data_IF_951522296322
#
_entry.id   IF_951522296322
#
_cell.length_a   1.000
_cell.length_b   1.000
_cell.length_c   1.000
_cell.angle_alpha   90.00
_cell.angle_beta   90.00
_cell.angle_gamma   90.00
#
_symmetry.space_group_name_H-M   'P 1'
#
loop_
_entity.id
_entity.type
_entity.pdbx_description
1 polymer ?
#
# COMPACT_ATOMS: atom_id res chain seq x y z
N UNK A 1 1.77 9.08 -29.50
CA UNK A 1 1.37 9.67 -27.71
C UNK A 1 2.58 10.25 -26.79
N UNK A 2 2.58 11.10 -26.79
CA UNK A 2 4.21 11.81 -26.38
C UNK A 2 3.88 12.08 -24.51
N UNK A 3 4.19 11.15 -23.61
CA UNK A 3 4.22 11.07 -22.28
C UNK A 3 4.38 12.27 -21.47
N UNK A 4 3.91 13.20 -21.13
CA UNK A 4 4.16 14.12 -20.27
C UNK A 4 4.31 13.67 -18.82
N UNK A 5 5.54 13.66 -18.54
CA UNK A 5 6.01 13.60 -16.98
C UNK A 5 5.56 14.78 -16.23
N UNK A 6 4.40 14.00 -15.97
CA UNK A 6 3.72 15.10 -14.42
C UNK A 6 4.83 14.69 -13.49
N UNK A 7 5.59 15.95 -13.32
CA UNK A 7 6.10 16.08 -11.78
C UNK A 7 4.90 15.75 -10.64
N UNK A 8 5.39 15.04 -9.63
CA UNK A 8 4.27 15.63 -8.67
C UNK A 8 5.74 16.72 -7.78
N UNK A 9 4.50 17.39 -7.92
CA UNK A 9 4.79 18.83 -6.93
C UNK A 9 4.59 18.06 -4.97
N UNK A 10 5.39 17.14 -4.67
CA UNK A 10 5.43 17.62 -3.42
C UNK A 10 6.03 18.65 -2.55
N UNK A 11 4.99 19.47 -1.88
CA UNK A 11 5.69 20.56 -1.30
C UNK A 11 6.67 20.08 -0.33
N UNK A 12 7.84 19.80 -0.46
CA UNK A 12 9.17 19.51 0.32
C UNK A 12 9.16 20.57 1.39
N UNK A 13 8.73 20.92 2.53
CA UNK A 13 8.68 21.30 3.62
C UNK A 13 10.02 20.63 3.80
N UNK A 14 11.50 21.45 2.73
CA UNK A 14 12.29 20.73 4.13
C UNK A 14 12.26 21.37 5.14
N UNK A 15 12.51 20.77 6.30
CA UNK A 15 13.07 21.01 7.89
C UNK A 15 14.83 21.22 7.42
N UNK A 16 15.04 22.12 6.67
CA UNK A 16 16.25 22.52 7.17
C UNK A 16 17.12 23.36 8.27
N UNK A 17 17.90 22.05 9.03
CA UNK A 17 18.09 22.86 10.00
C UNK A 17 19.19 23.64 8.89
N UNK A 18 18.76 25.34 9.94
CA UNK A 18 19.89 26.73 9.16
C UNK A 18 21.49 25.93 9.76
N UNK A 19 22.13 26.10 8.16
CA UNK A 19 23.65 25.71 8.53
C UNK A 19 23.96 26.99 9.20
N UNK A 20 24.04 26.81 10.56
CA UNK A 20 24.86 28.23 11.57
C UNK A 20 25.84 27.86 12.15
N UNK A 21 27.21 28.68 11.12
CA UNK A 21 28.33 28.03 11.71
C UNK A 21 28.57 27.54 12.69
N UNK A 22 29.45 26.26 12.01
CA UNK A 22 29.71 25.26 12.56
C UNK A 22 30.90 25.72 13.79
N UNK A 23 30.77 25.65 14.66
CA UNK A 23 31.15 26.00 15.48
C UNK A 23 31.06 24.29 17.22
N UNK A 24 30.14 23.62 17.21
CA UNK A 24 30.20 22.47 17.48
C UNK A 24 31.02 20.90 17.11
N UNK A 25 31.49 21.50 15.36
CA UNK A 25 32.77 20.20 14.83
C UNK A 25 31.66 19.41 14.36
N UNK A 26 30.62 19.85 13.97
CA UNK A 26 29.66 18.30 13.17
C UNK A 26 29.76 18.31 11.78
N UNK A 27 30.36 18.15 10.45
CA UNK A 27 29.36 18.54 9.13
C UNK A 27 28.62 17.20 8.41
N UNK A 28 27.35 17.25 8.58
CA UNK A 28 26.93 16.54 7.65
C UNK A 28 27.29 16.28 6.29
N UNK A 29 27.73 14.98 6.59
CA UNK A 29 28.29 14.67 4.94
C UNK A 29 26.65 13.65 4.37
N UNK A 30 26.14 13.33 5.23
CA UNK A 30 25.16 12.72 4.64
C UNK A 30 23.50 13.38 5.05
N UNK A 31 22.64 13.47 4.36
CA UNK A 31 21.09 13.89 5.11
C UNK A 31 20.22 12.71 4.94
N UNK A 32 19.47 12.46 5.40
CA UNK A 32 18.09 12.23 5.25
C UNK A 32 16.77 12.31 5.71
N UNK A 33 16.05 12.98 4.81
CA UNK A 33 14.66 13.58 4.87
C UNK A 33 13.20 12.38 4.71
N UNK A 34 12.71 12.79 6.03
CA UNK A 34 12.19 10.98 6.05
C UNK A 34 10.74 11.49 6.27
N UNK A 35 9.17 10.87 5.98
CA UNK A 35 8.38 11.37 5.99
C UNK A 35 7.61 9.51 6.93
N UNK A 36 7.40 10.27 7.74
CA UNK A 36 6.55 9.19 8.96
C UNK A 36 5.08 8.44 8.82
N UNK A 37 4.69 7.62 8.76
CA UNK A 37 3.23 7.52 8.54
C UNK A 37 2.77 6.30 9.35
N UNK A 38 1.44 5.79 9.66
CA UNK A 38 1.38 4.69 10.25
C UNK A 38 1.21 3.35 9.08
N UNK A 39 1.12 3.97 7.92
CA UNK A 39 1.51 2.67 6.65
C UNK A 39 2.94 1.62 6.88
N UNK A 40 3.71 2.61 7.14
CA UNK A 40 4.98 2.12 7.49
C UNK A 40 5.41 1.18 8.67
N UNK A 41 4.64 1.58 9.99
CA UNK A 41 4.58 0.62 10.73
C UNK A 41 4.26 -0.66 11.30
N UNK A 42 5.28 -1.38 12.01
CA UNK A 42 4.84 -2.72 12.29
C UNK A 42 4.18 -3.54 13.54
N UNK A 43 2.64 -3.81 13.10
CA UNK A 43 1.70 -4.03 11.96
C UNK A 43 1.78 -2.45 11.23
N UNK A 44 1.03 -2.53 10.39
CA UNK A 44 0.44 -1.25 9.76
C UNK A 44 -0.74 -0.74 10.16
N UNK A 45 -0.69 0.04 10.75
CA UNK A 45 -1.97 0.87 11.27
C UNK A 45 -2.67 2.32 10.18
N UNK A 46 -3.91 2.25 10.33
CA UNK A 46 -4.71 3.44 9.72
C UNK A 46 -4.54 4.95 9.98
N UNK A 47 -3.34 4.97 10.67
CA UNK A 47 -3.41 6.46 11.52
C UNK A 47 -2.95 7.44 10.12
N UNK A 48 -4.33 8.33 10.25
CA UNK A 48 -3.67 9.99 9.81
C UNK A 48 -2.69 10.87 10.12
N UNK A 49 -2.33 10.73 10.88
CA UNK A 49 -1.31 11.87 11.53
C UNK A 49 0.20 11.36 10.65
N UNK A 50 1.06 12.56 9.93
CA UNK A 50 2.14 12.25 9.66
C UNK A 50 3.09 13.09 10.66
N UNK A 51 4.45 12.36 10.43
CA UNK A 51 5.69 14.06 10.96
C UNK A 51 6.45 13.69 9.89
N UNK A 52 7.40 15.06 10.16
CA UNK A 52 8.57 14.37 9.33
C UNK A 52 9.77 14.63 10.23
N UNK A 53 11.18 14.23 10.06
CA UNK A 53 12.54 14.28 10.60
C UNK A 53 13.61 13.82 9.31
N UNK A 54 14.54 14.35 10.07
CA UNK A 54 15.82 14.68 9.30
C UNK A 54 16.85 14.34 10.29
N UNK A 55 17.32 13.31 9.79
CA UNK A 55 18.42 12.59 10.17
C UNK A 55 19.51 12.82 9.54
N UNK A 56 21.01 13.12 10.06
CA UNK A 56 22.63 13.47 9.42
C UNK A 56 23.70 12.51 9.95
N UNK A 57 24.09 12.18 9.28
CA UNK A 57 25.44 11.55 9.65
C UNK A 57 27.03 12.05 8.93
N UNK A 58 27.69 12.51 10.06
CA UNK A 58 29.07 13.29 9.51
C UNK A 58 30.12 11.72 9.57
N UNK A 59 30.24 11.84 8.58
CA UNK A 59 31.48 10.73 8.44
C UNK A 59 32.62 10.18 8.77
N UNK A 60 32.93 11.85 8.49
CA UNK A 60 34.48 11.89 9.09
C UNK A 60 34.81 11.59 10.85
N UNK A 61 33.63 12.19 11.71
CA UNK A 61 33.93 11.72 13.00
C UNK A 61 32.93 10.92 13.57
N UNK A 62 31.83 10.00 12.66
CA UNK A 62 31.16 8.69 12.65
C UNK A 62 29.91 9.53 13.40
N UNK A 63 29.95 10.64 13.34
CA UNK A 63 28.62 11.07 14.93
C UNK A 63 27.15 11.40 13.74
N UNK A 64 26.17 11.23 14.47
CA UNK A 64 24.75 11.23 14.15
C UNK A 64 23.98 12.37 14.85
N UNK A 65 23.08 13.20 14.27
CA UNK A 65 21.81 13.80 15.03
C UNK A 65 20.21 13.39 14.44
N UNK A 66 19.74 13.53 14.95
CA UNK A 66 18.36 13.91 14.53
C UNK A 66 17.66 15.28 14.73
N UNK A 67 16.31 15.60 14.13
CA UNK A 67 15.44 16.39 14.56
C UNK A 67 13.96 15.48 14.26
N UNK A 68 13.22 15.49 14.66
CA UNK A 68 11.65 14.89 14.20
C UNK A 68 10.74 16.17 14.84
N UNK A 69 10.00 17.00 14.04
CA UNK A 69 9.18 17.64 14.03
C UNK A 69 7.32 17.12 14.54
N UNK A 70 7.70 17.24 15.88
CA UNK A 70 6.31 16.07 16.70
C UNK A 70 5.04 17.06 17.22
N UNK A 71 5.36 18.76 16.14
CA UNK A 71 4.55 19.61 16.72
C UNK A 71 2.63 19.43 16.17
N UNK A 72 2.81 18.37 15.52
CA UNK A 72 1.22 17.86 15.17
C UNK A 72 0.99 16.83 15.49
N UNK A 73 1.40 16.12 16.87
CA UNK A 73 1.41 14.64 16.47
C UNK A 73 0.62 14.46 18.08
N UNK A 74 -0.88 14.64 18.30
CA UNK A 74 -1.93 14.16 18.80
C UNK A 74 -1.31 12.71 19.66
N UNK A 75 -1.65 13.13 20.91
CA UNK A 75 -0.95 12.41 22.02
C UNK A 75 0.06 11.19 22.01
N UNK A 76 1.26 12.28 21.32
CA UNK A 76 2.83 11.87 21.66
C UNK A 76 3.44 11.64 23.07
N UNK A 77 3.91 10.05 23.03
CA UNK A 77 4.55 10.16 24.11
C UNK A 77 5.83 10.03 24.46
N UNK A 78 6.62 9.64 23.29
CA UNK A 78 7.88 9.13 23.23
C UNK A 78 8.10 9.12 21.48
N UNK A 79 9.28 9.33 21.37
CA UNK A 79 10.24 8.65 19.80
C UNK A 79 11.49 8.15 20.06
N UNK A 80 11.66 7.04 19.06
CA UNK A 80 12.91 6.46 18.92
C UNK A 80 13.42 6.28 17.58
N UNK A 81 14.57 6.26 17.77
CA UNK A 81 15.38 5.46 16.69
C UNK A 81 15.42 4.17 17.15
N UNK A 82 15.42 3.07 16.48
CA UNK A 82 15.65 1.74 16.59
C UNK A 82 16.53 1.14 15.27
N UNK A 83 17.11 -0.02 15.45
CA UNK A 83 17.64 -1.00 14.80
C UNK A 83 16.37 -2.06 14.04
N UNK A 84 16.29 -2.24 12.65
CA UNK A 84 15.61 -3.28 12.15
C UNK A 84 14.94 -2.75 10.50
N UNK A 85 15.28 -3.87 10.02
CA UNK A 85 15.34 -3.67 8.21
C UNK A 85 13.57 -3.36 8.50
N UNK A 86 13.64 -2.90 6.85
CA UNK A 86 12.23 -2.61 6.77
C UNK A 86 11.00 -3.70 7.14
N UNK A 87 10.12 -3.49 7.52
CA UNK A 87 9.15 -4.12 8.30
C UNK A 87 9.45 -5.36 9.34
N UNK A 88 10.65 -5.01 9.92
CA UNK A 88 10.84 -5.29 11.54
C UNK A 88 11.15 -4.58 12.53
N UNK A 89 10.98 -5.10 13.67
CA UNK A 89 11.20 -4.63 15.30
C UNK A 89 12.48 -4.97 15.73
N UNK A 90 12.92 -4.06 16.37
CA UNK A 90 14.52 -4.56 17.23
C UNK A 90 14.81 -3.31 18.01
N UNK A 91 15.43 -3.56 18.45
CA UNK A 91 16.22 -2.50 19.99
C UNK A 91 16.13 -0.93 19.23
N UNK A 92 15.95 -0.19 20.64
CA UNK A 92 16.55 1.19 20.43
C UNK A 92 17.60 1.24 20.49
N UNK A 93 18.35 2.15 19.81
CA UNK A 93 19.45 2.60 19.34
C UNK A 93 19.81 4.25 19.88
N UNK A 94 18.58 5.17 20.01
CA UNK A 94 18.33 6.11 20.61
C UNK A 94 17.45 7.13 20.83
N UNK A 95 16.84 7.43 21.72
CA UNK A 95 15.94 8.42 22.32
C UNK A 95 15.69 9.90 21.79
N UNK A 96 14.47 10.12 21.40
CA UNK A 96 14.41 11.51 20.88
C UNK A 96 13.67 11.94 22.16
N UNK A 97 14.98 13.70 22.44
CA UNK A 97 14.34 14.08 23.93
C UNK A 97 13.77 15.42 23.19
N UNK A 98 13.15 16.77 24.20
CA UNK A 98 12.99 17.93 23.86
C UNK A 98 14.17 18.35 23.95
N UNK A 99 14.61 19.70 23.09
CA UNK A 99 16.08 20.15 22.94
C UNK A 99 15.88 21.37 24.52
N UNK A 100 17.39 21.29 24.85
CA UNK A 100 17.92 21.86 25.79
C UNK A 100 17.37 23.55 26.05
N UNK A 101 17.27 24.58 26.38
CA UNK A 101 17.27 26.01 26.03
C UNK A 101 18.36 26.67 25.76
N UNK A 102 19.78 25.42 25.76
CA UNK A 102 20.92 25.91 25.00
C UNK A 102 20.83 25.81 23.73
N UNK A 103 20.22 24.38 23.26
CA UNK A 103 20.41 24.17 22.06
C UNK A 103 19.19 24.67 20.90
N UNK A 104 18.14 25.00 21.64
CA UNK A 104 17.20 26.02 21.02
C UNK A 104 17.70 27.83 20.07
N UNK A 105 18.52 27.97 21.32
CA UNK A 105 19.33 29.37 21.14
C UNK A 105 20.33 29.17 20.37
N UNK A 106 21.11 28.12 20.38
CA UNK A 106 22.09 27.57 19.40
C UNK A 106 22.45 27.56 18.06
N UNK A 107 21.53 26.28 17.90
CA UNK A 107 21.14 25.52 16.52
C UNK A 107 19.80 25.94 16.05
N UNK A 108 19.03 26.97 16.55
CA UNK A 108 17.73 27.31 15.76
C UNK A 108 16.68 26.37 15.71
N UNK A 109 16.55 25.50 16.83
CA UNK A 109 15.65 24.35 16.98
C UNK A 109 14.25 24.88 17.11
N UNK A 110 13.05 24.73 17.01
CA UNK A 110 11.62 25.24 16.48
C UNK A 110 11.04 24.64 17.87
N UNK A 111 9.90 25.61 18.39
CA UNK A 111 9.21 24.60 19.83
C UNK A 111 7.93 23.85 19.21
N UNK A 112 8.06 21.96 19.42
CA UNK A 112 7.30 21.38 19.11
C UNK A 112 8.48 20.31 18.47
N UNK A 113 10.05 20.05 17.89
CA UNK A 113 10.38 19.89 17.77
C UNK A 113 11.15 18.37 18.68
N UNK A 114 11.68 17.61 18.53
CA UNK A 114 12.49 16.97 19.51
C UNK A 114 13.79 16.51 18.78
N UNK A 115 14.47 16.19 19.56
CA UNK A 115 16.15 15.29 18.98
C UNK A 115 16.89 14.43 19.56
N UNK A 116 17.78 13.79 18.68
CA UNK A 116 19.10 13.57 19.25
C UNK A 116 19.98 14.36 19.13
N UNK A 117 20.91 14.52 19.58
CA UNK A 117 21.84 15.14 19.86
C UNK A 117 23.16 14.35 19.23
N UNK A 118 24.27 15.32 18.87
CA UNK A 118 25.21 14.68 18.40
C UNK A 118 25.77 13.52 18.84
N UNK A 119 25.83 12.07 18.28
CA UNK A 119 26.02 11.28 19.17
C UNK A 119 27.42 10.25 18.08
N UNK A 120 28.29 9.49 18.90
CA UNK A 120 29.22 8.44 17.95
C UNK A 120 28.54 7.28 17.83
N UNK A 121 28.53 7.20 16.96
CA UNK A 121 28.26 6.06 16.18
C UNK A 121 29.96 5.03 16.49
N UNK A 122 29.74 3.22 16.49
CA UNK A 122 30.64 2.47 16.05
C UNK A 122 31.11 2.51 14.91
N UNK A 123 32.13 1.42 14.14
CA UNK A 123 31.82 1.42 12.61
C UNK A 123 30.73 0.89 12.37
N UNK A 124 30.59 -0.56 12.28
CA UNK A 124 29.47 -1.01 12.31
C UNK A 124 27.95 -0.53 12.70
N UNK A 125 27.41 0.18 13.49
CA UNK A 125 26.39 1.46 13.59
C UNK A 125 26.19 2.38 12.35
N UNK A 126 27.41 2.19 11.79
CA UNK A 126 27.54 3.06 10.50
C UNK A 126 26.81 2.62 9.48
N UNK A 127 27.86 1.50 9.23
CA UNK A 127 27.16 0.38 8.09
C UNK A 127 26.39 -0.03 8.30
N UNK A 128 25.17 -0.40 9.85
CA UNK A 128 23.64 -0.34 9.62
C UNK A 128 22.80 0.60 9.00
N UNK A 129 23.74 1.76 10.13
CA UNK A 129 22.57 3.22 9.16
C UNK A 129 22.34 3.03 7.57
N UNK A 130 23.73 3.16 6.94
CA UNK A 130 23.72 3.02 5.33
C UNK A 130 22.95 2.11 5.09
N UNK A 131 23.16 1.28 5.47
CA UNK A 131 22.35 -0.37 4.88
C UNK A 131 20.90 0.11 5.12
N UNK A 132 20.22 0.91 5.57
CA UNK A 132 19.08 1.05 5.85
C UNK A 132 18.26 0.23 7.08
N UNK A 133 18.93 -0.17 7.75
CA UNK A 133 18.77 -1.07 8.59
C UNK A 133 18.41 -0.37 10.06
N UNK A 134 18.46 0.80 10.14
CA UNK A 134 17.50 1.75 11.18
C UNK A 134 15.97 2.18 10.37
N UNK A 135 15.20 2.69 12.01
CA UNK A 135 13.73 3.49 11.41
C UNK A 135 13.40 4.08 12.58
N UNK A 136 13.26 5.40 12.20
CA UNK A 136 12.36 6.16 13.57
C UNK A 136 10.55 5.36 13.98
N UNK A 137 10.75 5.42 15.02
CA UNK A 137 8.75 5.00 15.48
C UNK A 137 8.39 6.18 16.65
N UNK A 138 7.68 6.40 16.29
CA UNK A 138 7.05 7.56 17.11
C UNK A 138 5.78 6.77 18.01
N UNK A 139 5.73 6.83 19.10
CA UNK A 139 4.29 5.82 20.60
C UNK A 139 3.69 6.87 20.43
N UNK A 140 2.20 7.11 20.59
CA UNK A 140 1.10 7.65 20.72
C UNK A 140 0.46 7.13 22.32
N UNK A 141 -0.37 7.88 22.84
CA UNK A 141 -1.85 7.24 24.16
C UNK A 141 -2.53 6.18 22.93
N UNK A 142 -2.59 6.05 21.89
CA UNK A 142 -3.49 5.38 20.85
C UNK A 142 -2.45 4.38 20.54
N UNK A 143 -2.05 4.41 20.25
CA UNK A 143 -0.86 3.36 19.86
C UNK A 143 0.67 3.15 20.02
N UNK A 144 0.70 2.71 21.39
CA UNK A 144 1.71 2.65 22.52
C UNK A 144 3.00 1.78 21.77
N UNK A 145 2.33 1.13 21.15
CA UNK A 145 3.49 0.09 20.19
C UNK A 145 4.42 1.08 19.19
N UNK A 146 3.81 2.28 18.57
CA UNK A 146 4.45 3.01 17.28
C UNK A 146 2.91 3.03 16.79
N UNK A 147 2.55 4.51 16.48
CA UNK A 147 1.82 4.95 15.74
C UNK A 147 2.29 5.33 14.53
N UNK A 148 3.84 6.54 14.23
CA UNK A 148 4.13 6.26 13.18
C UNK A 148 5.60 5.43 13.08
N UNK A 149 6.04 5.22 11.59
CA UNK A 149 7.46 4.74 11.65
C UNK A 149 7.67 5.36 9.75
N UNK A 150 9.06 5.74 10.34
CA UNK A 150 10.01 6.21 8.57
C UNK A 150 10.83 4.72 9.29
N UNK A 151 11.56 4.28 8.04
CA UNK A 151 12.81 3.57 7.74
C UNK A 151 13.91 5.00 7.24
N UNK A 152 14.93 4.66 7.61
CA UNK A 152 16.15 5.62 7.59
C UNK A 152 16.89 5.12 6.00
N UNK A 153 16.69 5.55 5.10
CA UNK A 153 16.63 5.18 3.88
C UNK A 153 17.09 6.42 2.85
N UNK A 154 17.92 6.64 1.88
CA UNK A 154 18.82 7.72 1.02
C UNK A 154 17.72 8.09 0.35
N UNK A 155 17.49 9.23 0.11
CA UNK A 155 16.79 10.15 -1.01
C UNK A 155 16.02 9.32 -2.47
N UNK A 156 17.18 8.26 -2.86
CA UNK A 156 16.96 7.33 -3.81
C UNK A 156 16.19 5.83 -3.62
N UNK A 157 15.61 6.16 -2.10
CA UNK A 157 14.70 4.84 -1.83
C UNK A 157 13.63 5.08 -1.82
N UNK A 158 12.57 4.32 -2.73
CA UNK A 158 10.96 4.12 -2.44
C UNK A 158 10.50 3.43 -1.32
N UNK A 159 9.75 3.50 -0.64
CA UNK A 159 9.03 3.11 0.17
C UNK A 159 7.40 2.57 -0.13
N UNK A 160 6.88 1.37 -0.10
CA UNK A 160 5.83 1.13 -0.44
C UNK A 160 5.18 0.08 0.59
N UNK A 161 3.81 0.29 1.06
CA UNK A 161 3.55 -0.21 2.20
C UNK A 161 2.13 -0.79 1.92
N UNK A 162 2.12 -2.18 1.55
CA UNK A 162 0.54 -2.11 1.15
C UNK A 162 -0.09 -4.08 1.98
N UNK A 163 -1.61 -4.07 2.32
CA UNK A 163 -1.92 -4.82 2.72
C UNK A 163 -2.61 -6.24 1.99
N UNK A 164 -2.37 -7.57 2.76
CA UNK A 164 -2.85 -8.75 1.44
C UNK A 164 -3.81 -9.15 2.54
N UNK A 165 -5.14 -9.66 2.21
CA UNK A 165 -6.38 -10.29 2.51
C UNK A 165 -6.60 -11.14 1.58
N UNK A 166 -8.01 -12.50 1.75
CA UNK A 166 -8.88 -13.17 0.92
C UNK A 166 -9.16 -12.41 0.00
N UNK A 167 -10.08 -11.63 0.33
CA UNK A 167 -11.04 -10.52 -0.60
C UNK A 167 -9.91 -9.98 -2.18
N UNK A 168 -8.94 -9.65 -1.88
CA UNK A 168 -7.73 -9.56 -3.08
C UNK A 168 -7.82 -10.21 -3.85
N UNK A 169 -7.83 -11.53 -3.13
CA UNK A 169 -7.82 -12.67 -4.10
C UNK A 169 -8.24 -12.85 -5.47
N UNK A 170 -7.98 -13.79 -6.68
CA UNK A 170 -8.86 -13.97 -7.59
C UNK A 170 -9.08 -15.18 -7.88
N UNK A 171 -10.71 -16.12 -7.91
CA UNK A 171 -11.41 -15.49 -6.90
C UNK A 171 -11.40 -15.12 -5.85
N UNK A 172 -12.15 -14.32 -5.25
CA UNK A 172 -11.97 -13.89 -3.64
C UNK A 172 -11.85 -15.14 -2.87
N UNK A 173 -11.23 -15.26 -1.68
CA UNK A 173 -11.61 -16.40 -0.53
C UNK A 173 -11.97 -15.92 0.52
N UNK A 174 -12.83 -16.46 1.21
CA UNK A 174 -13.16 -16.32 2.65
C UNK A 174 -12.02 -16.90 3.37
N UNK A 175 -11.54 -16.33 3.95
CA UNK A 175 -10.26 -16.28 5.12
C UNK A 175 -10.27 -15.38 6.49
N UNK A 176 -9.78 -15.66 7.30
CA UNK A 176 -9.26 -14.86 8.17
C UNK A 176 -8.18 -14.01 7.64
N UNK A 177 -6.91 -15.17 7.08
CA UNK A 177 -5.74 -14.96 6.61
C UNK A 177 -5.54 -13.10 6.04
N UNK A 178 -4.49 -12.56 6.67
CA UNK A 178 -3.98 -11.52 6.01
C UNK A 178 -2.67 -10.97 5.93
N UNK A 179 -2.28 -10.05 5.76
CA UNK A 179 -0.94 -10.08 5.48
C UNK A 179 -0.38 -8.21 5.69
N UNK A 180 0.74 -7.87 6.08
CA UNK A 180 1.28 -6.43 5.86
C UNK A 180 2.71 -7.18 4.70
N UNK A 181 2.19 -6.01 3.53
CA UNK A 181 3.89 -6.15 2.90
C UNK A 181 4.61 -4.73 2.94
N UNK A 182 5.80 -4.56 3.27
CA UNK A 182 6.65 -3.06 3.33
C UNK A 182 8.10 -3.91 2.64
N UNK A 183 7.89 -2.86 1.08
CA UNK A 183 8.83 -2.56 0.12
C UNK A 183 9.64 -1.54 -0.20
N UNK A 184 11.01 -1.64 -0.33
CA UNK A 184 11.96 -0.55 -0.35
C UNK A 184 12.77 -0.88 -2.35
N UNK A 185 12.68 0.34 -2.58
CA UNK A 185 13.35 0.49 -3.72
C UNK A 185 14.34 1.41 -3.99
N UNK A 186 15.64 1.09 -3.95
CA UNK A 186 17.17 1.61 -4.26
C UNK A 186 16.93 2.04 -6.18
N UNK A 187 16.86 3.37 -6.52
CA UNK A 187 16.82 3.44 -7.91
C UNK A 187 18.86 3.59 -8.23
N UNK A 188 19.87 3.81 -7.05
CA UNK A 188 20.96 3.91 -7.85
C UNK A 188 21.23 2.74 -8.17
N UNK A 189 20.39 1.24 -7.06
CA UNK A 189 21.64 -0.07 -7.43
C UNK A 189 20.42 -0.69 -8.03
N UNK A 190 19.03 -0.39 -8.17
CA UNK A 190 17.99 -1.17 -8.56
C UNK A 190 17.51 -2.44 -7.73
N UNK A 191 17.86 -1.79 -6.45
CA UNK A 191 17.68 -3.34 -5.56
C UNK A 191 16.21 -3.10 -4.97
N UNK A 192 15.32 -4.31 -4.46
CA UNK A 192 14.18 -4.00 -3.80
C UNK A 192 14.56 -5.16 -3.10
N UNK A 193 14.24 -4.34 -1.93
CA UNK A 193 13.75 -5.04 -0.29
C UNK A 193 12.28 -5.09 -0.29
N UNK A 194 12.14 -6.46 0.48
CA UNK A 194 10.80 -6.86 1.10
C UNK A 194 10.68 -7.25 1.74
N UNK A 195 9.73 -7.41 2.93
CA UNK A 195 9.20 -7.60 4.08
C UNK A 195 7.36 -8.14 3.84
N UNK A 196 7.19 -9.10 3.43
CA UNK A 196 5.89 -10.08 4.14
C UNK A 196 5.89 -10.51 5.63
N UNK A 197 4.85 -9.92 6.13
CA UNK A 197 4.34 -10.64 8.00
C UNK A 197 2.88 -10.99 7.73
N UNK A 198 2.57 -11.83 7.17
CA UNK A 198 1.26 -13.02 7.34
C UNK A 198 1.14 -13.17 8.36
N UNK A 199 -0.46 -13.29 8.67
CA UNK A 199 -0.93 -14.07 9.95
C UNK A 199 -2.20 -15.00 9.20
N UNK A 200 -2.46 -15.32 10.86
CA UNK A 200 -3.89 -16.91 10.21
C UNK A 200 -3.49 -17.44 9.10
N UNK A 201 -2.29 -17.64 8.60
CA UNK A 201 -1.79 -18.62 7.32
C UNK A 201 -1.54 -19.77 8.51
N UNK A 202 -2.25 -20.67 7.17
CA UNK A 202 -1.68 -22.20 7.43
C UNK A 202 -1.60 -22.52 6.33
N UNK A 203 -0.28 -23.89 6.25
CA UNK A 203 0.22 -24.62 5.37
C UNK A 203 0.44 -24.18 4.00
N UNK A 204 1.58 -22.50 4.13
CA UNK A 204 1.82 -21.57 2.76
C UNK A 204 3.22 -22.70 2.63
N UNK A 205 2.91 -22.71 1.30
CA UNK A 205 4.09 -23.27 0.11
C UNK A 205 4.84 -22.17 -0.23
N UNK A 206 4.52 -20.69 -0.53
CA UNK A 206 4.94 -20.04 -1.35
C UNK A 206 4.54 -18.54 -1.34
N UNK A 207 5.84 -17.36 -1.54
CA UNK A 207 4.83 -16.27 -1.97
C UNK A 207 5.75 -15.46 -2.91
N UNK A 208 4.95 -14.72 -3.84
CA UNK A 208 5.65 -14.16 -5.00
C UNK A 208 5.52 -13.03 -5.38
N UNK A 209 6.27 -11.71 -5.96
CA UNK A 209 5.23 -11.15 -6.62
C UNK A 209 5.05 -11.50 -7.83
N UNK A 210 4.12 -10.64 -8.53
CA UNK A 210 3.47 -10.91 -9.55
C UNK A 210 3.26 -9.98 -11.08
N UNK A 211 3.66 -10.08 -11.99
CA UNK A 211 3.00 -9.36 -12.86
C UNK A 211 1.33 -9.05 -12.66
N UNK A 212 0.53 -8.31 -13.11
CA UNK A 212 -0.58 -7.81 -12.80
C UNK A 212 -1.50 -7.01 -12.18
N UNK A 213 -2.70 -6.64 -13.05
CA UNK A 213 -3.09 -5.02 -12.40
C UNK A 213 -4.85 -6.18 -11.40
N UNK A 214 -5.15 -5.35 -10.88
CA UNK A 214 -6.39 -5.46 -9.83
C UNK A 214 -7.71 -6.48 -10.48
N UNK A 215 -7.56 -7.84 -10.20
CA UNK A 215 -8.68 -8.81 -10.36
C UNK A 215 -8.12 -9.58 -11.96
N UNK A 216 -6.39 -9.42 -12.06
CA UNK A 216 -5.52 -10.20 -12.71
C UNK A 216 -5.14 -11.70 -12.26
N UNK A 217 -5.47 -12.61 -13.09
CA UNK A 217 -4.99 -14.20 -12.49
C UNK A 217 -3.75 -14.32 -13.14
N UNK A 218 -3.07 -14.38 -14.64
CA UNK A 218 -2.35 -14.80 -15.63
C UNK A 218 -0.45 -14.32 -15.70
N UNK A 219 -0.53 -12.64 -15.08
CA UNK A 219 0.84 -12.66 -15.10
C UNK A 219 2.24 -13.57 -14.18
N UNK A 220 3.32 -13.51 -14.47
CA UNK A 220 4.00 -14.41 -14.53
C UNK A 220 4.86 -14.10 -13.11
N UNK A 221 5.37 -15.02 -12.53
CA UNK A 221 6.44 -14.53 -11.14
C UNK A 221 7.58 -13.37 -11.63
N UNK A 222 8.00 -12.77 -11.11
CA UNK A 222 9.00 -11.70 -10.97
C UNK A 222 9.87 -11.75 -10.01
N UNK A 223 9.51 -12.02 -8.48
CA UNK A 223 10.42 -12.26 -7.29
C UNK A 223 9.62 -13.17 -6.90
N UNK A 224 10.50 -14.02 -6.77
CA UNK A 224 10.07 -15.54 -5.77
C UNK A 224 10.72 -15.04 -4.06
N UNK A 225 9.43 -15.13 -3.24
CA UNK A 225 9.84 -14.72 -1.25
C UNK A 225 10.37 -15.80 -1.11
N UNK A 226 11.01 -15.83 -0.05
CA UNK A 226 11.51 -17.57 0.55
C UNK A 226 11.28 -16.57 1.71
N UNK A 227 10.94 -17.84 2.98
CA UNK A 227 10.09 -18.13 4.44
C UNK A 227 12.12 -17.02 5.38
N UNK A 228 11.54 -16.19 5.64
CA UNK A 228 12.29 -15.80 6.87
C UNK A 228 12.95 -16.52 7.60
N UNK A 229 14.39 -17.07 8.24
CA UNK A 229 15.06 -18.02 9.08
C UNK A 229 14.08 -17.74 10.39
N UNK A 230 13.67 -19.25 10.56
CA UNK A 230 13.16 -18.98 11.60
C UNK A 230 11.85 -18.83 12.19
N UNK A 231 11.17 -18.20 10.59
CA UNK A 231 9.95 -17.65 10.88
C UNK A 231 8.92 -18.45 9.93
N UNK A 232 7.81 -18.84 10.32
CA UNK A 232 6.68 -19.18 9.64
C UNK A 232 5.70 -18.40 8.59
N UNK A 233 5.73 -17.12 9.14
CA UNK A 233 4.88 -15.80 9.23
C UNK A 233 5.57 -14.76 8.41
N UNK A 234 6.95 -14.73 8.01
CA UNK A 234 7.66 -13.86 7.18
C UNK A 234 8.05 -14.30 6.02
N UNK A 235 8.31 -13.33 5.54
CA UNK A 235 8.87 -13.80 3.68
C UNK A 235 9.74 -12.97 3.24
N UNK A 236 10.59 -12.95 2.47
CA UNK A 236 11.44 -11.76 2.22
C UNK A 236 12.12 -12.31 0.62
N UNK A 237 12.23 -11.02 -0.28
CA UNK A 237 13.06 -11.57 -1.89
C UNK A 237 14.31 -12.51 -1.71
N UNK A 238 14.42 -13.64 -2.48
CA UNK A 238 15.13 -14.38 -3.11
C UNK A 238 16.12 -13.56 -3.82
N UNK A 239 15.55 -12.77 -4.55
CA UNK A 239 16.49 -12.07 -5.76
C UNK A 239 16.30 -10.59 -5.14
N UNK A 240 16.91 -9.89 -5.35
CA UNK A 240 16.83 -8.22 -5.02
C UNK A 240 17.02 -7.46 -6.19
N UNK A 241 17.52 -8.20 -7.46
CA UNK A 241 17.83 -7.19 -8.63
C UNK A 241 16.09 -6.93 -9.66
N UNK A 242 15.37 -5.80 -9.41
CA UNK A 242 13.96 -5.30 -10.12
C UNK A 242 14.64 -4.26 -11.61
N UNK A 243 14.22 -4.57 -12.05
CA UNK A 243 14.53 -3.07 -13.32
C UNK A 243 13.76 -2.14 -13.30
N UNK A 244 14.08 -0.87 -13.24
CA UNK A 244 13.34 0.17 -12.93
C UNK A 244 12.07 0.64 -13.66
N UNK A 245 11.75 -0.06 -14.58
CA UNK A 245 10.58 0.15 -15.45
C UNK A 245 9.48 -0.69 -15.00
N UNK A 246 10.40 -1.82 -13.97
CA UNK A 246 9.36 -2.73 -13.19
C UNK A 246 8.30 -2.06 -12.40
N UNK A 247 9.57 -1.39 -11.30
CA UNK A 247 9.15 -0.98 -10.25
C UNK A 247 8.16 0.27 -10.48
N UNK A 248 8.84 1.33 -11.87
CA UNK A 248 7.67 2.62 -11.77
C UNK A 248 6.19 2.27 -12.13
N UNK A 249 6.53 0.80 -12.93
CA UNK A 249 4.99 0.11 -13.32
C UNK A 249 4.25 -0.29 -11.90
N UNK A 250 4.87 -0.66 -11.11
CA UNK A 250 4.25 -1.05 -9.04
C UNK A 250 3.69 -0.15 -9.02
N UNK A 251 4.22 0.90 -8.89
CA UNK A 251 3.95 2.71 -8.63
C UNK A 251 2.26 3.03 -9.32
N UNK A 252 2.02 2.39 -10.35
CA UNK A 252 0.54 2.11 -10.93
C UNK A 252 -0.51 1.02 -10.42
N UNK A 253 0.01 0.07 -9.78
CA UNK A 253 -0.73 -0.91 -9.32
C UNK A 253 -0.47 -2.26 -10.48
N UNK A 254 0.71 -2.28 -11.04
CA UNK A 254 1.23 -3.37 -12.18
C UNK A 254 1.31 -4.33 -11.64
N UNK A 255 1.52 -4.69 -10.30
CA UNK A 255 2.01 -5.80 -9.75
C UNK A 255 1.43 -6.08 -8.53
N UNK A 256 1.30 -7.35 -7.93
CA UNK A 256 0.46 -7.43 -6.61
C UNK A 256 1.40 -8.91 -6.41
N UNK A 257 1.21 -9.30 -4.96
CA UNK A 257 2.01 -10.34 -3.75
C UNK A 257 0.77 -11.34 -4.04
N UNK A 258 0.96 -12.39 -3.75
CA UNK A 258 0.09 -14.03 -3.41
C UNK A 258 1.27 -14.47 -2.52
N UNK A 259 0.45 -14.84 -2.01
CA UNK A 259 0.85 -16.17 -0.59
C UNK A 259 -0.12 -17.49 -1.01
N UNK A 260 0.67 -18.18 -1.14
CA UNK A 260 -0.17 -19.55 -1.55
C UNK A 260 0.20 -20.80 -0.62
N UNK A 261 -1.13 -21.54 -0.23
CA UNK A 261 -1.81 -22.62 0.69
C UNK A 261 -1.70 -23.95 -0.19
N UNK A 262 -1.54 -24.73 0.63
CA UNK A 262 -1.84 -26.05 0.37
C UNK A 262 -1.67 -26.88 -0.59
N UNK A 263 -1.76 -27.87 -1.01
CA UNK A 263 -1.13 -28.79 -1.93
C UNK A 263 -1.13 -28.43 -3.37
N UNK A 264 -2.28 -27.19 -4.02
CA UNK A 264 -2.47 -26.93 -5.03
C UNK A 264 -2.05 -25.97 -5.75
N UNK A 265 -1.41 -25.03 -4.30
CA UNK A 265 -0.65 -23.93 -4.42
C UNK A 265 -1.29 -22.97 -5.05
N UNK A 266 -2.60 -22.74 -4.07
CA UNK A 266 -3.60 -21.80 -4.40
C UNK A 266 -3.59 -20.52 -3.57
N UNK A 267 -3.54 -19.42 -4.49
CA UNK A 267 -3.55 -18.08 -3.41
C UNK A 267 -4.53 -18.05 -2.59
N UNK A 268 -4.00 -18.12 -1.49
CA UNK A 268 -5.12 -17.97 0.20
C UNK A 268 -5.09 -16.18 0.18
N UNK A 269 -4.11 -15.02 0.32
CA UNK A 269 -4.10 -13.75 0.39
C UNK A 269 -3.63 -13.12 -0.96
N UNK A 270 -4.05 -12.16 -0.99
CA UNK A 270 -3.49 -10.74 -2.19
C UNK A 270 -3.49 -9.70 -1.87
N UNK A 271 -2.41 -9.02 -2.17
CA UNK A 271 -1.60 -7.62 -1.73
C UNK A 271 -1.70 -6.96 -2.85
N UNK A 272 -2.39 -5.85 -3.60
CA UNK A 272 -1.98 -4.63 -4.93
C UNK A 272 -0.99 -4.14 -4.73
N UNK A 273 0.23 -4.25 -5.36
CA UNK A 273 1.74 -3.29 -4.71
C UNK A 273 0.85 -1.70 -5.83
N UNK A 274 0.88 -0.34 -4.93
CA UNK A 274 0.97 1.07 -5.74
C UNK A 274 1.17 1.82 -4.82
N UNK A 275 1.50 3.38 -5.31
CA UNK A 275 1.84 4.30 -4.56
C UNK A 275 0.51 4.65 -3.64
N UNK A 276 0.57 5.26 -2.79
CA UNK A 276 -0.45 6.22 -2.31
C UNK A 276 -1.53 7.04 -2.83
N UNK A 277 -0.87 7.43 -4.30
CA UNK A 277 -1.55 7.65 -4.87
C UNK A 277 -3.27 7.19 -5.11
N UNK A 278 -3.13 5.81 -4.92
CA UNK A 278 -4.30 4.71 -5.29
C UNK A 278 -5.02 4.21 -4.34
N UNK A 279 -5.90 4.51 -5.01
CA UNK A 279 -7.03 3.25 -3.11
C UNK A 279 -7.92 2.44 -4.21
N UNK A 280 -7.82 0.94 -3.73
CA UNK A 280 -8.10 0.04 -3.43
C UNK A 280 -9.60 -0.55 -2.88
N UNK A 281 -10.16 -1.08 -3.68
CA UNK A 281 -11.25 -1.79 -3.49
C UNK A 281 -12.07 -3.17 -3.62
N UNK A 282 -12.39 -3.73 -3.00
CA UNK A 282 -12.71 -5.22 -3.23
C UNK A 282 -14.54 -5.51 -2.25
N UNK A 283 -14.92 -5.97 -2.99
CA UNK A 283 -16.67 -6.21 -2.90
C UNK A 283 -17.25 -7.26 -3.85
N UNK A 284 -18.13 -8.18 -2.66
CA UNK A 284 -18.54 -9.45 -3.10
C UNK A 284 -19.70 -8.35 -3.98
N UNK A 285 -20.20 -9.44 -5.26
CA UNK A 285 -21.62 -9.54 -5.98
C UNK A 285 -22.46 -10.55 -6.02
N UNK A 286 -23.65 -10.19 -5.80
CA UNK A 286 -24.60 -10.91 -5.02
C UNK A 286 -26.01 -11.00 -5.43
N UNK A 287 -26.68 -11.64 -5.43
CA UNK A 287 -28.33 -11.58 -6.36
C UNK A 287 -28.89 -10.53 -4.69
N UNK A 288 -28.44 -11.02 -3.53
CA UNK A 288 -29.47 -10.80 -2.14
C UNK A 288 -28.97 -8.89 -2.34
N UNK A 289 -27.96 -8.38 -3.18
CA UNK A 289 -27.93 -6.99 -3.05
C UNK A 289 -28.55 -6.41 -4.42
N UNK A 290 -29.55 -7.05 -4.78
CA UNK A 290 -30.38 -6.10 -5.99
C UNK A 290 -31.52 -5.57 -5.16
N UNK A 291 -32.01 -4.81 -5.66
CA UNK A 291 -33.50 -4.09 -5.65
C UNK A 291 -34.58 -4.12 -6.56
N UNK A 292 -35.62 -5.23 -6.03
CA UNK A 292 -35.47 -6.08 -5.18
C UNK A 292 -34.58 -7.37 -5.01
N UNK A 293 -34.29 -7.85 -4.09
CA UNK A 293 -33.08 -8.81 -3.76
C UNK A 293 -33.79 -10.13 -5.32
N UNK A 294 -32.62 -10.99 -5.84
CA UNK A 294 -32.81 -11.60 -7.00
C UNK A 294 -31.98 -13.00 -5.92
N UNK A 295 -32.99 -13.89 -6.48
CA UNK A 295 -32.50 -15.32 -5.98
C UNK A 295 -32.12 -16.05 -7.16
N UNK A 296 -30.67 -16.42 -7.26
CA UNK A 296 -29.40 -16.87 -8.21
C UNK A 296 -28.35 -17.56 -7.45
N UNK A 297 -27.53 -18.64 -8.21
CA UNK A 297 -27.23 -19.63 -7.47
C UNK A 297 -25.32 -18.45 -8.12
N UNK A 298 -25.70 -17.40 -9.07
CA UNK A 298 -24.76 -16.78 -9.90
C UNK A 298 -24.04 -15.68 -8.55
N UNK A 299 -22.58 -15.37 -8.62
CA UNK A 299 -21.58 -14.63 -7.83
C UNK A 299 -20.77 -13.98 -8.65
N UNK A 300 -20.20 -12.56 -7.85
CA UNK A 300 -18.81 -12.31 -8.34
C UNK A 300 -17.99 -11.86 -7.02
N UNK A 301 -16.92 -11.45 -7.83
CA UNK A 301 -16.27 -10.30 -6.74
C UNK A 301 -15.53 -9.10 -7.78
N UNK A 302 -15.43 -7.55 -6.99
CA UNK A 302 -15.06 -7.14 -8.05
C UNK A 302 -14.32 -6.25 -7.47
N UNK A 303 -12.93 -5.71 -8.18
CA UNK A 303 -11.86 -4.64 -7.89
C UNK A 303 -11.62 -3.76 -8.43
N UNK A 304 -11.46 -1.98 -7.68
CA UNK A 304 -11.62 -1.31 -8.31
C UNK A 304 -10.25 -0.40 -7.66
N UNK A 305 -9.37 0.20 -8.82
CA UNK A 305 -8.02 0.56 -8.30
C UNK A 305 -8.52 2.49 -8.74
N UNK A 306 -8.73 3.30 -7.51
CA UNK A 306 -8.96 4.67 -8.14
C UNK A 306 -7.24 5.25 -7.95
N UNK A 307 -7.29 6.19 -9.03
CA UNK A 307 -6.30 7.07 -8.95
C UNK A 307 -6.66 8.57 -8.25
N UNK A 308 -6.39 8.73 -6.99
CA UNK A 308 -7.00 10.16 -6.23
C UNK A 308 -6.51 11.28 -7.08
N UNK A 309 -5.98 11.12 -7.78
CA UNK A 309 -5.56 12.67 -8.16
C UNK A 309 -5.81 12.73 -9.44
N UNK A 310 -5.96 12.03 -10.61
CA UNK A 310 -6.05 11.76 -12.15
C UNK A 310 -7.68 11.32 -12.11
N UNK A 311 -7.83 10.51 -10.73
CA UNK A 311 -9.68 10.21 -10.63
C UNK A 311 -9.77 9.28 -11.66
N UNK A 312 -8.97 8.31 -12.49
CA UNK A 312 -9.07 7.66 -13.35
C UNK A 312 -9.86 6.35 -12.32
N UNK A 313 -10.68 5.42 -12.87
CA UNK A 313 -10.85 4.55 -12.05
C UNK A 313 -10.56 3.08 -13.21
N UNK A 314 -9.63 2.38 -12.61
CA UNK A 314 -9.62 1.11 -12.83
C UNK A 314 -10.76 -0.03 -12.30
N UNK A 315 -11.62 -0.40 -13.02
CA UNK A 315 -12.42 -1.83 -12.16
C UNK A 315 -13.14 -2.70 -12.86
N UNK A 316 -12.15 -4.29 -12.42
CA UNK A 316 -12.26 -5.58 -13.09
C UNK A 316 -13.56 -6.05 -12.19
N UNK A 317 -14.81 -6.77 -12.38
CA UNK A 317 -15.33 -7.37 -11.86
C UNK A 317 -15.31 -9.27 -12.48
N UNK A 318 -15.25 -10.23 -11.51
CA UNK A 318 -15.19 -11.69 -12.01
C UNK A 318 -16.21 -12.20 -11.69
N UNK A 319 -17.16 -13.00 -12.12
CA UNK A 319 -18.34 -13.47 -12.06
C UNK A 319 -18.02 -15.24 -12.54
N UNK A 320 -19.19 -15.99 -11.41
CA UNK A 320 -18.94 -17.39 -11.12
C UNK A 320 -20.40 -17.66 -11.22
N UNK A 321 -20.68 -18.91 -11.86
CA UNK A 321 -22.00 -19.88 -12.35
C UNK A 321 -22.96 -18.88 -12.60
N UNK A 322 -22.22 -17.87 -13.56
CA UNK A 322 -23.71 -17.10 -14.15
C UNK A 322 -23.31 -17.60 -15.60
N UNK A 323 -24.52 -18.66 -15.98
CA UNK A 323 -24.68 -19.70 -17.06
C UNK A 323 -26.32 -20.05 -17.03
N UNK A 324 -26.59 -19.91 -18.33
CA UNK A 324 -28.05 -20.59 -18.65
C UNK A 324 -27.44 -21.98 -18.22
N UNK A 325 -28.29 -23.24 -17.56
CA UNK A 325 -28.53 -23.83 -17.78
C UNK A 325 -29.38 -24.86 -18.46
N UNK A 326 -28.87 -24.46 -19.66
CA UNK A 326 -29.50 -25.58 -20.99
C UNK A 326 -29.16 -26.40 -21.09
N UNK A 327 -29.66 -27.87 -20.55
CA UNK A 327 -28.66 -29.33 -20.58
C UNK A 327 -27.98 -29.25 -22.14
N UNK A 328 -28.62 -28.89 -23.05
CA UNK A 328 -28.93 -29.44 -24.73
C UNK A 328 -27.61 -28.67 -25.68
N UNK A 329 -27.44 -26.93 -25.26
CA UNK A 329 -26.84 -25.99 -25.97
C UNK A 329 -25.39 -25.33 -25.61
N UNK A 330 -25.14 -26.00 -24.26
CA UNK A 330 -23.84 -25.21 -23.63
C UNK A 330 -24.16 -23.88 -23.07
N UNK A 331 -23.21 -23.47 -22.29
CA UNK A 331 -22.89 -22.47 -21.66
C UNK A 331 -22.76 -21.09 -22.62
N UNK A 332 -23.55 -20.65 -22.46
CA UNK A 332 -23.49 -19.30 -23.58
C UNK A 332 -24.01 -18.11 -22.46
N UNK A 333 -22.92 -17.27 -22.78
CA UNK A 333 -23.14 -15.66 -22.20
C UNK A 333 -24.15 -15.43 -22.08
N UNK A 334 -24.80 -15.19 -20.48
CA UNK A 334 -26.12 -14.44 -20.40
C UNK A 334 -25.70 -13.19 -20.11
N UNK A 335 -24.80 -12.46 -19.86
CA UNK A 335 -24.44 -11.11 -19.66
C UNK A 335 -24.67 -10.69 -20.45
N UNK A 336 -25.43 -9.44 -20.89
CA UNK A 336 -26.20 -8.30 -21.54
C UNK A 336 -25.15 -7.15 -21.60
N UNK A 337 -25.00 -6.93 -20.34
CA UNK A 337 -24.41 -5.47 -19.51
C UNK A 337 -23.69 -5.52 -18.79
N UNK A 338 -22.81 -4.69 -18.09
CA UNK A 338 -22.55 -4.55 -16.88
C UNK A 338 -22.06 -3.01 -16.82
N UNK A 339 -22.76 -2.65 -15.59
CA UNK A 339 -22.26 -0.80 -15.23
C UNK A 339 -21.79 -0.91 -13.89
N UNK A 340 -21.34 0.63 -13.72
CA UNK A 340 -21.28 1.51 -12.26
C UNK A 340 -22.15 1.83 -12.60
N UNK A 341 -22.97 2.62 -10.80
CA UNK A 341 -24.31 3.27 -10.54
C UNK A 341 -24.19 3.87 -9.67
N UNK A 342 -24.70 5.13 -9.82
CA UNK A 342 -25.01 6.15 -7.92
C UNK A 342 -25.96 5.40 -7.58
N UNK A 343 -25.56 4.98 -6.17
CA UNK A 343 -26.49 4.79 -5.06
C UNK A 343 -25.78 3.60 -3.64
N UNK A 344 -26.50 4.11 -2.60
CA UNK A 344 -26.31 3.50 -1.47
C UNK A 344 -26.65 2.23 -1.51
N UNK A 345 -26.46 1.57 -0.19
CA UNK A 345 -27.52 0.17 -0.19
C UNK A 345 -28.67 0.19 -0.49
N UNK A 346 -29.16 -0.43 -0.37
CA UNK A 346 -30.50 -0.32 -0.84
C UNK A 346 -31.33 1.05 -1.66
N UNK A 347 -30.67 1.46 -2.74
CA UNK A 347 -30.98 2.62 -3.42
C UNK A 347 -30.55 2.03 -4.69
N UNK A 348 -31.28 2.28 -5.94
CA UNK A 348 -31.00 2.31 -7.04
C UNK A 348 -30.75 3.83 -7.59
N UNK A 349 -29.76 4.14 -8.64
CA UNK A 349 -29.91 5.27 -8.97
C UNK A 349 -29.18 5.06 -11.12
N UNK A 350 -28.59 6.25 -11.47
CA UNK A 350 -28.42 5.85 -12.84
C UNK A 350 -26.96 5.24 -13.32
N UNK A 351 -26.97 4.84 -14.11
CA UNK A 351 -25.34 4.26 -14.95
C UNK A 351 -24.04 5.11 -14.96
N UNK A 352 -23.11 5.43 -14.51
CA UNK A 352 -22.18 6.69 -14.41
C UNK A 352 -21.14 5.82 -14.97
N UNK A 353 -20.88 4.91 -15.36
CA UNK A 353 -19.67 4.07 -16.07
C UNK A 353 -19.93 2.84 -16.35
N UNK A 354 -20.04 2.44 -17.74
CA UNK A 354 -20.22 1.13 -18.85
C UNK A 354 -18.82 0.48 -18.30
N UNK A 355 -19.20 -0.95 -18.52
CA UNK A 355 -17.99 -1.84 -18.56
C UNK A 355 -18.26 -2.46 -19.93
N UNK A 356 -17.23 -3.10 -20.49
CA UNK A 356 -16.86 -3.94 -21.80
C UNK A 356 -16.51 -5.56 -20.97
N UNK A 357 -16.66 -6.20 -21.78
CA UNK A 357 -16.18 -7.76 -21.45
C UNK A 357 -14.87 -7.73 -21.98
N UNK A 358 -14.32 -8.80 -20.59
CA UNK A 358 -12.61 -8.72 -20.68
C UNK A 358 -12.33 -9.64 -21.49
N UNK A 359 -11.49 -10.50 -20.92
CA UNK A 359 -10.84 -11.41 -22.10
C UNK A 359 -11.34 -13.39 -21.99
N UNK A 360 -12.09 -12.65 -20.74
CA UNK A 360 -13.59 -13.78 -21.00
C UNK A 360 -14.73 -13.88 -20.46
N UNK A 361 -16.15 -14.17 -20.80
CA UNK A 361 -17.51 -13.98 -20.46
C UNK A 361 -17.80 -13.26 -19.21
N UNK A 362 -17.29 -14.14 -18.69
CA UNK A 362 -17.37 -13.97 -17.02
C UNK A 362 -16.36 -12.74 -16.41
N UNK A 363 -15.58 -11.85 -17.07
CA UNK A 363 -15.20 -10.61 -16.70
C UNK A 363 -15.69 -9.42 -17.64
N UNK A 364 -15.87 -9.01 -16.69
CA UNK A 364 -16.07 -7.19 -17.09
C UNK A 364 -15.32 -6.05 -16.73
N UNK A 365 -15.06 -5.60 -17.53
CA UNK A 365 -13.80 -4.42 -16.96
C UNK A 365 -14.33 -2.59 -17.30
N UNK A 366 -13.65 -1.72 -16.65
CA UNK A 366 -13.79 -0.38 -17.52
C UNK A 366 -12.71 -0.65 -18.62
N UNK A 367 -13.61 0.70 -19.75
CA UNK A 367 -13.05 1.02 -21.15
C UNK A 367 -11.46 1.93 -20.36
N UNK A 368 -10.37 1.73 -21.20
CA UNK A 368 -9.32 2.31 -20.59
C UNK A 368 -9.55 4.06 -20.87
N UNK A 369 -10.54 4.40 -21.64
CA UNK A 369 -10.28 6.01 -22.00
C UNK A 369 -11.99 6.67 -21.41
N UNK A 370 -12.53 6.02 -20.64
CA UNK A 370 -14.24 6.41 -20.24
C UNK A 370 -14.32 6.29 -18.85
N UNK A 371 -13.31 5.68 -18.14
CA UNK A 371 -13.19 5.50 -16.84
C UNK A 371 -12.60 7.02 -16.06
N UNK A 372 -12.63 8.42 -16.68
CA UNK A 372 -11.98 9.24 -15.44
C UNK A 372 -13.30 9.86 -15.01
N UNK A 373 -13.16 9.98 -13.66
CA UNK A 373 -14.93 10.43 -12.66
C UNK A 373 -14.58 12.11 -12.55
N UNK A 374 -15.81 12.26 -12.64
CA UNK A 374 -15.69 14.04 -12.33
C UNK A 374 -14.97 13.86 -11.05
N UNK A 375 -14.97 15.00 -9.97
CA UNK A 375 -14.41 15.52 -8.36
C UNK A 375 -15.97 15.22 -7.56
N UNK A 376 -16.81 15.13 -8.37
CA UNK A 376 -17.82 14.59 -7.05
C UNK A 376 -18.21 13.57 -7.29
N UNK A 377 -18.48 12.40 -8.85
CA UNK A 377 -17.95 11.04 -8.61
C UNK A 377 -17.02 10.22 -7.82
N UNK A 378 -15.92 11.16 -7.71
CA UNK A 378 -15.04 10.66 -7.52
C UNK A 378 -14.86 10.70 -6.06
N UNK A 379 -15.31 11.84 -5.35
CA UNK A 379 -16.14 11.72 -3.81
C UNK A 379 -16.63 10.72 -3.15
N UNK A 380 -17.56 10.77 -3.92
CA UNK A 380 -18.35 10.23 -4.02
C UNK A 380 -18.48 8.08 -3.55
N UNK A 381 -17.56 7.94 -4.94
CA UNK A 381 -17.18 6.60 -4.83
C UNK A 381 -16.22 6.44 -3.84
N UNK A 382 -15.67 7.11 -3.13
CA UNK A 382 -14.28 6.75 -2.26
C UNK A 382 -15.46 6.60 -0.79
N UNK A 383 -16.57 7.52 -0.71
CA UNK A 383 -17.58 7.61 0.43
C UNK A 383 -18.90 6.58 0.40
N UNK A 384 -18.45 5.02 -0.33
CA UNK A 384 -19.43 4.48 -0.83
C UNK A 384 -20.64 4.14 -1.25
N UNK A 385 -21.18 5.61 -2.37
CA UNK A 385 -21.93 5.74 -2.91
C UNK A 385 -22.28 5.12 -4.17
N UNK A 386 -21.18 3.98 -4.67
CA UNK A 386 -21.32 3.19 -5.77
C UNK A 386 -22.03 2.23 -5.52
N UNK A 387 -22.27 1.27 -6.89
CA UNK A 387 -22.28 0.00 -6.92
C UNK A 387 -21.90 -0.25 -8.12
N UNK A 388 -21.74 -1.48 -8.22
CA UNK A 388 -21.85 -2.66 -9.99
C UNK A 388 -23.20 -3.02 -10.19
N UNK A 389 -23.52 -3.26 -10.98
CA UNK A 389 -24.51 -4.27 -11.70
C UNK A 389 -24.41 -4.90 -12.41
N UNK A 390 -24.62 -6.14 -12.79
CA UNK A 390 -24.57 -7.19 -14.02
C UNK A 390 -26.20 -7.79 -14.32
N UNK A 391 -25.76 -7.03 -15.48
CA UNK A 391 -27.03 -7.70 -16.49
C UNK A 391 -27.41 -8.84 -16.99
N UNK A 392 -28.44 -10.04 -17.08
CA UNK A 392 -28.28 -11.21 -18.12
C UNK A 392 -29.29 -11.05 -18.37
N UNK A 393 -29.96 -11.59 -19.99
CA UNK A 393 -30.98 -11.73 -20.62
C UNK A 393 -32.57 -12.28 -19.33
N UNK A 394 -31.82 -13.24 -17.99
CA UNK A 394 -32.79 -13.46 -17.40
C UNK A 394 -33.41 -12.14 -16.41
N UNK A 395 -32.19 -11.41 -16.04
CA UNK A 395 -32.40 -10.45 -15.14
C UNK A 395 -32.44 -9.47 -15.98
N UNK A 396 -32.98 -8.65 -16.41
CA UNK A 396 -32.74 -7.40 -17.45
C UNK A 396 -32.42 -6.41 -16.23
N UNK A 397 -32.98 -6.10 -15.25
CA UNK A 397 -32.76 -5.11 -13.94
C UNK A 397 -31.45 -5.32 -13.68
N UNK A 398 -31.07 -6.73 -13.83
CA UNK A 398 -29.77 -6.51 -12.72
C UNK A 398 -29.59 -8.45 -12.03
N UNK A 399 -28.74 -9.16 -12.32
CA UNK A 399 -28.21 -10.42 -11.63
C UNK A 399 -27.79 -10.35 -11.07
N UNK A 400 -26.73 -9.25 -10.63
CA UNK A 400 -25.92 -9.36 -9.32
C UNK A 400 -25.59 -8.02 -9.16
N UNK A 401 -25.67 -7.69 -7.78
CA UNK A 401 -25.43 -6.04 -7.40
C UNK A 401 -24.13 -6.30 -6.43
N UNK A 402 -23.07 -5.42 -6.62
CA UNK A 402 -21.71 -5.20 -5.23
C UNK A 402 -22.08 -3.94 -4.86
N UNK A 403 -22.17 -3.49 -3.88
CA UNK A 403 -21.99 -2.00 -3.43
C UNK A 403 -20.28 -1.90 -3.28
N UNK A 404 -19.64 -1.02 -3.64
CA UNK A 404 -18.40 -0.22 -3.91
C UNK A 404 -18.37 0.40 -2.37
N UNK A 405 -17.68 -0.49 -1.30
CA UNK A 405 -17.53 -0.04 0.06
C UNK A 405 -15.68 0.28 0.36
N UNK A 406 -15.59 1.27 1.39
CA UNK A 406 -14.05 1.86 1.49
C UNK A 406 -13.22 1.09 2.55
#
# INVERSE_FOLDING_TARGET
MKFRKFIVMISLFVVALSACDDSDGFTATKTFNLTLSGGQSVPINDSEQTALATVELDENTNALRAVLSAENIEGLTMAHIHSGDIGETGGVVFGFDKPTSFLENVVGYKEGQLIVAAENLSASQVEDLLAGEWYINVHTTKVPSGELRAQIVPSSTTILTFKLDGEQAVPAVNTTADGDGYLAYDYVDNELSIRLNTRDVNDTKAAHIHAGRIGDTSGGVIVGLNAVANSTTAWEAENRSVAKEDFENMLSGGYHVNVHAGDKFATIIRGQIFSPNYKLFTFPLTGDQEEPPVTTAASGAGYALLNTVSRVLELKVVTQKIEEQVPSQGSVNSITMAHIHEGIVGQNGGPIVFLEEGKSNTVWQTESDKSTLTPEQAADFIAGKHYVNIHTKFSGAGELRGQIEP
#
